data_IF_915716006310
#
_entry.id   IF_915716006310
#
_cell.length_a   1.000
_cell.length_b   1.000
_cell.length_c   1.000
_cell.angle_alpha   90.00
_cell.angle_beta   90.00
_cell.angle_gamma   90.00
#
_symmetry.space_group_name_H-M   'P 1'
#
loop_
_entity.id
_entity.type
_entity.pdbx_description
1 polymer ?
#
# COMPACT_ATOMS: atom_id res chain seq x y z
N UNK A 1 -26.62 -3.03 -34.71
CA UNK A 1 -25.82 -2.10 -34.49
C UNK A 1 -26.47 -1.41 -33.48
N UNK A 2 -26.22 -1.54 -32.50
CA UNK A 2 -26.27 -0.67 -31.11
C UNK A 2 -25.11 -0.23 -30.26
N UNK A 3 -25.09 1.23 -30.46
CA UNK A 3 -23.66 1.92 -30.44
C UNK A 3 -23.90 2.01 -28.33
N UNK A 4 -23.28 1.23 -27.45
CA UNK A 4 -23.47 1.57 -26.29
C UNK A 4 -22.84 3.13 -25.72
N UNK A 5 -23.69 3.74 -25.73
CA UNK A 5 -23.44 5.27 -24.86
C UNK A 5 -22.66 4.91 -23.72
N UNK A 6 -21.40 5.13 -23.21
CA UNK A 6 -20.37 5.22 -22.35
C UNK A 6 -21.05 5.93 -21.70
N UNK A 7 -21.57 6.21 -19.98
CA UNK A 7 -21.87 7.19 -19.09
C UNK A 7 -20.84 7.57 -18.49
N UNK A 8 -19.99 8.65 -19.24
CA UNK A 8 -19.41 9.87 -18.15
C UNK A 8 -19.98 9.88 -17.23
N UNK A 9 -19.43 9.10 -15.91
CA UNK A 9 -19.92 9.49 -14.86
C UNK A 9 -19.04 10.48 -14.42
N UNK A 10 -19.88 11.94 -14.29
CA UNK A 10 -18.92 13.10 -14.07
C UNK A 10 -18.93 13.23 -12.29
N UNK A 11 -17.36 12.73 -12.12
CA UNK A 11 -16.98 12.46 -10.62
C UNK A 11 -17.48 14.30 -10.03
N UNK A 12 -17.79 14.19 -8.83
CA UNK A 12 -17.98 15.51 -8.09
C UNK A 12 -16.82 16.33 -8.15
N UNK A 13 -16.73 17.56 -8.99
CA UNK A 13 -15.94 18.14 -8.33
C UNK A 13 -15.51 18.77 -7.20
N UNK A 14 -14.96 18.39 -6.24
CA UNK A 14 -15.24 19.02 -4.51
C UNK A 14 -15.44 20.58 -5.19
N UNK A 15 -16.72 21.09 -5.02
CA UNK A 15 -16.67 22.17 -4.70
C UNK A 15 -15.61 22.34 -3.32
N UNK A 16 -14.48 23.17 -3.37
CA UNK A 16 -13.79 23.61 -2.17
C UNK A 16 -15.28 24.34 -1.62
N UNK A 17 -15.28 24.43 -0.87
CA UNK A 17 -16.75 25.16 0.29
C UNK A 17 -16.67 26.58 -0.08
N UNK A 18 -16.95 27.03 -0.87
CA UNK A 18 -17.11 28.58 -1.41
C UNK A 18 -17.86 29.11 -0.43
N UNK A 19 -17.88 29.23 1.00
CA UNK A 19 -18.52 30.32 1.68
C UNK A 19 -16.92 31.19 1.69
N UNK A 20 -17.20 32.34 0.33
CA UNK A 20 -16.45 33.54 0.31
C UNK A 20 -16.92 34.02 1.46
N UNK A 21 -15.78 34.30 2.21
CA UNK A 21 -15.47 35.12 2.97
C UNK A 21 -15.10 36.54 2.01
N UNK A 22 -15.93 37.69 2.30
CA UNK A 22 -15.37 38.75 1.37
C UNK A 22 -13.86 39.26 1.61
N UNK A 23 -13.11 38.49 1.97
CA UNK A 23 -11.94 38.93 2.27
C UNK A 23 -10.62 38.06 1.41
N UNK A 24 -11.20 37.74 0.30
CA UNK A 24 -10.64 37.61 -0.80
C UNK A 24 -9.44 36.16 -0.64
N UNK A 25 -8.93 35.85 0.68
CA UNK A 25 -8.15 35.43 1.46
C UNK A 25 -8.09 33.87 0.46
N UNK A 26 -7.49 33.38 -0.29
CA UNK A 26 -7.11 31.79 -0.43
C UNK A 26 -6.85 31.28 0.56
N UNK A 27 -7.91 29.83 1.27
CA UNK A 27 -7.19 29.16 2.74
C UNK A 27 -5.85 28.36 2.03
N UNK A 28 -5.07 28.80 2.41
CA UNK A 28 -3.78 28.33 2.24
C UNK A 28 -3.66 26.62 2.61
N UNK A 29 -3.95 26.10 1.87
CA UNK A 29 -4.00 24.70 2.45
C UNK A 29 -2.33 24.21 3.14
N UNK A 30 -2.79 23.94 4.67
CA UNK A 30 -2.12 23.68 5.71
C UNK A 30 -1.37 22.17 5.08
N UNK A 31 0.10 22.01 5.86
CA UNK A 31 0.92 20.51 5.83
C UNK A 31 -0.05 20.33 7.29
N UNK A 32 -0.16 19.02 6.98
CA UNK A 32 -1.18 18.29 7.96
C UNK A 32 -2.40 17.67 7.39
N UNK A 33 -3.17 18.63 6.82
CA UNK A 33 -4.58 19.19 6.51
C UNK A 33 -4.80 17.77 5.72
N UNK A 34 -5.88 16.90 5.96
CA UNK A 34 -6.32 15.99 5.32
C UNK A 34 -7.47 15.97 4.36
N UNK A 35 -7.91 15.43 3.50
CA UNK A 35 -8.92 15.65 2.24
C UNK A 35 -9.14 13.78 1.83
N UNK A 36 -10.52 13.66 1.02
CA UNK A 36 -10.70 12.47 0.72
C UNK A 36 -11.57 12.55 -0.62
N UNK A 37 -11.13 11.64 -1.69
CA UNK A 37 -11.37 11.47 -2.87
C UNK A 37 -13.09 10.31 -3.02
N UNK A 38 -13.40 10.14 -1.45
CA UNK A 38 -14.54 9.15 -1.84
C UNK A 38 -14.24 7.69 -1.82
N UNK A 39 -12.76 7.24 -1.79
CA UNK A 39 -12.00 5.84 -1.81
C UNK A 39 -10.90 6.18 -1.00
N UNK A 40 -10.04 6.62 -0.88
CA UNK A 40 -8.89 6.91 -0.17
C UNK A 40 -9.09 8.54 0.42
N UNK A 41 -8.24 8.66 1.81
CA UNK A 41 -8.56 9.40 2.28
C UNK A 41 -6.40 10.24 2.53
N UNK A 42 -6.26 11.45 1.74
CA UNK A 42 -4.85 11.80 1.67
C UNK A 42 -4.44 12.52 2.80
N UNK A 43 -3.34 12.94 3.53
CA UNK A 43 -2.67 13.80 4.10
C UNK A 43 -1.47 14.52 3.47
N UNK A 44 -1.74 15.78 3.26
CA UNK A 44 -0.87 16.93 2.65
C UNK A 44 0.33 17.06 3.32
N UNK A 45 1.43 16.83 2.63
CA UNK A 45 3.06 16.81 2.80
C UNK A 45 3.59 18.34 2.31
N UNK A 46 4.88 18.58 2.70
CA UNK A 46 5.85 19.92 2.28
C UNK A 46 5.38 19.43 0.75
N UNK A 47 5.45 20.35 -0.46
CA UNK A 47 6.19 20.58 -1.77
C UNK A 47 5.09 20.09 -2.49
N UNK A 48 3.73 20.06 -2.63
CA UNK A 48 2.63 19.69 -3.21
C UNK A 48 2.88 18.27 -3.10
N UNK A 49 2.80 17.66 -1.88
CA UNK A 49 3.10 16.56 -2.25
C UNK A 49 2.34 15.37 -0.98
N UNK A 50 1.36 14.51 -1.32
CA UNK A 50 0.13 13.83 -0.08
C UNK A 50 1.06 12.57 0.50
N UNK A 51 0.35 11.53 1.48
CA UNK A 51 0.36 10.37 1.62
C UNK A 51 -0.84 10.01 1.71
N UNK A 52 -0.95 8.53 0.90
CA UNK A 52 -2.70 7.83 1.33
C UNK A 52 -2.65 7.60 2.92
N UNK A 53 -3.24 7.81 3.39
CA UNK A 53 -3.77 8.04 5.38
C UNK A 53 -4.62 6.82 5.50
N UNK A 54 -5.88 6.74 4.75
CA UNK A 54 -6.99 5.59 4.77
C UNK A 54 -7.63 5.82 3.34
N UNK A 55 -8.81 4.12 3.80
CA UNK A 55 -9.19 4.01 2.30
C UNK A 55 -10.78 3.50 3.32
N UNK A 56 -11.45 3.37 2.30
CA UNK A 56 -13.09 3.19 2.83
C UNK A 56 -13.09 1.75 2.89
N UNK A 57 -13.55 1.15 3.76
CA UNK A 57 -13.41 -0.35 4.23
C UNK A 57 -14.17 -1.41 3.10
N UNK A 58 -14.78 -0.27 2.24
CA UNK A 58 -15.92 -1.49 1.22
C UNK A 58 -14.99 -1.13 0.00
N UNK A 59 -13.95 -1.33 -0.10
CA UNK A 59 -13.28 -0.84 -1.37
C UNK A 59 -12.92 -2.24 -2.14
N UNK A 60 -12.98 -2.76 -2.49
CA UNK A 60 -12.44 -4.25 -3.61
C UNK A 60 -11.11 -3.78 -4.55
N UNK A 61 -11.24 -3.29 -5.39
CA UNK A 61 -10.02 -3.30 -6.19
C UNK A 61 -9.06 -1.46 -6.47
N UNK A 62 -8.62 -1.00 -5.80
CA UNK A 62 -7.93 0.59 -5.52
C UNK A 62 -6.84 0.39 -6.56
N UNK A 63 -6.75 1.41 -7.41
CA UNK A 63 -5.23 1.69 -8.20
C UNK A 63 -5.01 3.39 -7.62
N UNK A 64 -3.87 3.75 -7.07
CA UNK A 64 -3.85 4.69 -6.61
C UNK A 64 -2.88 5.88 -7.64
N UNK A 65 -4.06 7.15 -7.70
CA UNK A 65 -3.67 7.92 -8.97
C UNK A 65 -1.60 8.52 -8.44
N UNK A 66 -1.36 8.73 -9.20
CA UNK A 66 0.13 9.45 -9.29
C UNK A 66 -0.09 10.82 -8.76
N UNK A 67 -1.41 11.49 -9.27
CA UNK A 67 -1.56 12.77 -8.69
C UNK A 67 -3.32 12.78 -8.22
N UNK A 68 -3.37 13.65 -7.51
CA UNK A 68 -4.52 14.30 -6.78
C UNK A 68 -4.93 15.36 -6.35
N UNK A 69 -6.08 15.82 -7.12
CA UNK A 69 -5.71 17.88 -7.42
C UNK A 69 -4.66 18.66 -7.01
N UNK A 70 -4.08 18.05 -7.87
CA UNK A 70 -2.65 18.84 -8.33
C UNK A 70 -1.74 18.36 -7.32
N UNK A 71 -1.63 17.23 -6.68
CA UNK A 71 -0.52 17.37 -5.51
C UNK A 71 0.02 15.62 -5.84
N UNK A 72 1.14 15.57 -5.81
CA UNK A 72 1.97 14.00 -6.03
C UNK A 72 1.60 13.04 -5.00
N UNK A 73 1.12 12.21 -5.13
CA UNK A 73 0.87 10.70 -4.15
C UNK A 73 2.31 10.15 -3.76
N UNK A 74 2.89 10.37 -3.24
CA UNK A 74 4.31 9.95 -2.68
C UNK A 74 4.40 9.14 -1.54
N UNK A 75 3.47 8.59 -0.62
CA UNK A 75 3.72 7.45 0.15
C UNK A 75 2.77 6.41 0.72
N UNK A 76 2.48 5.47 1.32
CA UNK A 76 1.47 5.25 1.47
C UNK A 76 1.79 5.46 3.28
N UNK A 77 0.55 6.17 4.15
CA UNK A 77 1.42 6.19 5.75
C UNK A 77 1.24 4.59 6.50
N UNK A 78 1.23 4.92 7.55
CA UNK A 78 1.03 3.21 8.52
C UNK A 78 -0.57 3.17 8.43
N UNK A 79 -0.69 2.34 8.75
CA UNK A 79 -2.10 1.47 8.80
C UNK A 79 -3.11 1.72 7.85
N UNK A 80 -2.48 2.81 6.57
CA UNK A 80 -3.64 3.12 5.62
C UNK A 80 -4.61 2.55 5.62
N UNK A 81 -4.78 1.34 4.37
CA UNK A 81 -5.21 0.40 4.53
C UNK A 81 -5.81 -1.18 5.77
N UNK A 82 -5.17 -0.53 6.63
CA UNK A 82 -5.30 -1.77 7.72
C UNK A 82 -6.80 -1.78 7.87
N UNK A 83 -6.96 -3.43 8.27
CA UNK A 83 -8.76 -3.59 8.82
C UNK A 83 -9.41 -3.66 7.46
N UNK A 84 -8.95 -3.13 5.98
CA UNK A 84 -10.05 -3.08 4.90
C UNK A 84 -9.85 -4.55 3.93
N UNK A 85 -10.91 -5.35 4.73
CA UNK A 85 -11.43 -6.50 4.36
C UNK A 85 -12.14 -6.90 3.16
N UNK A 86 -12.52 -5.85 2.88
CA UNK A 86 -13.08 -6.15 1.78
C UNK A 86 -12.00 -6.07 0.06
N UNK A 87 -11.24 -5.53 0.63
CA UNK A 87 -9.90 -5.21 -0.70
C UNK A 87 -9.32 -6.52 -1.30
N UNK A 88 -9.47 -6.86 -2.54
CA UNK A 88 -8.55 -8.00 -3.35
C UNK A 88 -7.74 -7.54 -4.13
N UNK A 89 -7.39 -6.15 -4.67
CA UNK A 89 -6.01 -5.39 -5.11
C UNK A 89 -5.74 -4.44 -4.85
N UNK A 90 -4.34 -4.05 -4.79
CA UNK A 90 -3.70 -2.24 -4.81
C UNK A 90 -2.67 -2.68 -6.00
N UNK A 91 -3.10 -1.25 -6.97
CA UNK A 91 -1.66 -1.27 -7.60
C UNK A 91 -1.24 0.32 -6.97
N UNK A 92 -0.15 0.44 -6.90
CA UNK A 92 0.95 1.23 -6.90
C UNK A 92 1.39 2.26 -8.17
N UNK A 93 1.21 3.60 -7.94
CA UNK A 93 1.71 4.17 -9.25
C UNK A 93 2.90 4.20 -8.43
N UNK A 94 3.88 3.86 -10.01
CA UNK A 94 5.77 4.64 -10.00
C UNK A 94 5.49 5.88 -8.91
N UNK A 95 6.29 6.25 -8.22
CA UNK A 95 6.74 7.85 -7.55
C UNK A 95 6.40 7.80 -6.29
N UNK A 96 5.59 6.57 -5.35
CA UNK A 96 5.54 6.16 -4.32
C UNK A 96 6.57 5.61 -3.54
N UNK A 97 7.41 5.99 -3.01
CA UNK A 97 8.77 5.76 -2.44
C UNK A 97 8.78 5.07 -1.08
N UNK A 98 7.92 5.59 -0.63
CA UNK A 98 7.31 4.59 1.15
C UNK A 98 6.01 4.34 1.25
N UNK A 99 6.24 2.68 2.17
CA UNK A 99 4.71 2.23 2.56
C UNK A 99 5.11 2.42 4.54
N UNK A 100 4.21 2.67 5.04
CA UNK A 100 4.72 2.86 6.27
C UNK A 100 4.06 1.33 7.41
N UNK A 101 4.61 1.28 8.28
CA UNK A 101 4.33 0.11 9.34
C UNK A 101 2.50 -0.37 9.10
N UNK A 102 2.59 -1.30 9.35
CA UNK A 102 1.29 -2.29 8.77
C UNK A 102 0.53 -1.77 7.98
N UNK A 103 1.09 -0.97 7.32
CA UNK A 103 0.24 -0.31 5.99
C UNK A 103 -0.86 -1.23 5.24
N UNK A 104 -1.06 -2.09 5.28
CA UNK A 104 -2.00 -3.73 4.80
C UNK A 104 -2.47 -4.84 5.76
N UNK A 105 -2.18 -4.33 7.07
CA UNK A 105 -2.30 -5.23 8.24
C UNK A 105 -3.82 -5.55 8.49
N UNK A 106 -3.82 -6.92 8.39
CA UNK A 106 -5.39 -7.56 8.26
C UNK A 106 -6.33 -7.45 6.82
N UNK A 107 -5.85 -6.85 5.88
CA UNK A 107 -6.37 -6.90 4.62
C UNK A 107 -6.68 -8.70 4.13
N UNK A 108 -7.55 -8.89 4.92
CA UNK A 108 -7.84 -10.79 4.92
C UNK A 108 -8.26 -10.66 3.47
N UNK A 109 -8.93 -9.89 2.46
CA UNK A 109 -9.22 -10.51 1.02
C UNK A 109 -8.08 -9.94 0.53
N UNK A 110 -6.73 -9.59 1.01
CA UNK A 110 -5.85 -8.99 -0.17
C UNK A 110 -5.22 -10.78 -1.49
N UNK A 111 -5.60 -10.53 -2.45
CA UNK A 111 -4.96 -11.11 -2.96
C UNK A 111 -3.78 -11.13 -3.94
N UNK A 112 -3.29 -9.72 -4.48
CA UNK A 112 -2.63 -9.16 -5.25
C UNK A 112 -1.77 -7.96 -5.06
N UNK A 113 -1.08 -7.51 -4.99
CA UNK A 113 -0.48 -5.89 -4.77
C UNK A 113 1.43 -5.95 -5.61
N UNK A 114 0.36 -4.49 -6.22
CA UNK A 114 1.45 -4.20 -7.45
C UNK A 114 2.36 -3.09 -6.88
N UNK A 115 3.36 -3.33 -6.52
CA UNK A 115 4.25 -2.66 -5.59
C UNK A 115 5.19 -1.22 -6.74
N UNK A 116 5.29 -0.17 -6.17
CA UNK A 116 5.80 1.05 -6.91
C UNK A 116 7.32 0.43 -6.96
N UNK A 117 8.21 0.75 -8.07
CA UNK A 117 9.56 0.42 -8.33
C UNK A 117 10.57 1.28 -7.45
N UNK A 118 9.93 1.91 -7.01
CA UNK A 118 10.67 2.90 -5.89
C UNK A 118 10.93 2.75 -5.04
N UNK A 119 9.94 1.57 -4.67
CA UNK A 119 9.97 1.16 -2.85
C UNK A 119 11.59 0.39 -2.85
N UNK A 120 12.08 0.40 -1.75
CA UNK A 120 13.10 0.30 -1.13
C UNK A 120 13.13 -0.46 0.09
N UNK A 121 12.29 -0.33 1.00
CA UNK A 121 11.96 -1.21 2.30
C UNK A 121 10.14 -1.68 2.15
N UNK A 122 10.23 -3.30 2.70
CA UNK A 122 8.91 -3.33 2.95
C UNK A 122 8.59 -3.38 4.65
N UNK A 123 8.05 -2.28 4.94
CA UNK A 123 8.11 -1.94 6.90
C UNK A 123 7.19 -3.36 7.60
N UNK A 124 7.30 -2.94 8.76
CA UNK A 124 7.34 -4.07 9.77
C UNK A 124 5.53 -4.16 9.65
N UNK A 125 5.23 -5.31 9.61
CA UNK A 125 3.76 -6.20 9.40
C UNK A 125 3.08 -5.24 8.07
N UNK A 126 3.85 -4.75 7.33
CA UNK A 126 3.04 -4.31 6.27
C UNK A 126 1.97 -4.94 5.42
N UNK A 127 2.03 -6.11 5.15
CA UNK A 127 1.14 -7.33 4.83
C UNK A 127 0.59 -8.41 6.37
N UNK A 128 1.09 -8.50 7.32
CA UNK A 128 0.76 -9.02 8.39
C UNK A 128 -1.00 -9.46 8.67
N UNK A 129 -1.50 -10.67 8.46
CA UNK A 129 -2.53 -11.31 8.71
C UNK A 129 -3.39 -10.89 6.96
N UNK A 130 -2.19 -10.40 5.86
CA UNK A 130 -3.40 -10.93 4.48
C UNK A 130 -3.49 -12.41 4.49
N UNK A 131 -4.51 -12.86 4.89
CA UNK A 131 -4.45 -14.07 5.03
C UNK A 131 -4.99 -14.70 3.75
N UNK A 132 -5.31 -14.14 1.93
CA UNK A 132 -5.56 -14.24 1.30
C UNK A 132 -4.66 -13.98 0.04
N UNK A 133 -3.58 -13.32 0.25
CA UNK A 133 -2.56 -13.34 -0.73
C UNK A 133 -1.50 -14.02 -1.12
N UNK A 134 -1.82 -14.21 -2.43
CA UNK A 134 -1.10 -14.86 -3.01
C UNK A 134 -0.11 -13.91 -4.40
N UNK A 135 -0.08 -12.95 -4.87
CA UNK A 135 0.54 -12.64 -5.30
C UNK A 135 1.50 -11.19 -5.20
N UNK A 136 2.58 -11.30 -4.91
CA UNK A 136 2.98 -9.59 -4.20
C UNK A 136 4.45 -10.21 -5.41
N UNK A 137 4.93 -9.13 -5.93
CA UNK A 137 6.37 -9.52 -6.65
C UNK A 137 6.96 -8.40 -5.87
N UNK A 138 8.06 -8.71 -5.31
CA UNK A 138 9.19 -7.48 -4.93
C UNK A 138 10.01 -6.85 -5.92
N UNK A 139 10.21 -5.78 -6.07
CA UNK A 139 11.24 -5.08 -7.24
C UNK A 139 12.51 -4.92 -6.44
N UNK A 140 13.82 -5.10 -7.57
CA UNK A 140 15.13 -4.96 -7.29
C UNK A 140 15.35 -4.02 -6.96
N UNK A 141 15.27 -2.82 -6.39
CA UNK A 141 15.06 -2.01 -5.31
C UNK A 141 15.02 -2.42 -4.17
N UNK A 142 14.36 -3.24 -3.44
CA UNK A 142 14.11 -3.28 -2.06
C UNK A 142 15.40 -4.33 -1.60
N UNK A 143 15.77 -3.75 -0.52
CA UNK A 143 17.29 -3.79 0.36
C UNK A 143 16.81 -4.40 1.84
N UNK A 144 15.55 -3.94 2.14
CA UNK A 144 15.13 -4.55 3.50
C UNK A 144 13.65 -5.09 3.63
N UNK A 145 12.97 -6.07 3.95
CA UNK A 145 11.95 -6.39 4.41
C UNK A 145 11.82 -6.45 6.25
N UNK A 146 10.61 -6.21 6.77
CA UNK A 146 10.88 -5.92 8.07
C UNK A 146 10.04 -7.06 8.96
N UNK A 147 10.26 -6.74 10.50
CA UNK A 147 9.76 -7.76 11.09
C UNK A 147 7.77 -8.39 11.28
N UNK A 148 7.95 -9.36 11.05
CA UNK A 148 6.38 -9.85 10.76
C UNK A 148 5.87 -9.56 9.62
N UNK A 149 6.44 -8.76 8.18
CA UNK A 149 5.88 -7.94 7.39
C UNK A 149 4.63 -8.99 6.26
N UNK A 150 5.13 -10.41 6.50
CA UNK A 150 4.06 -11.28 5.53
C UNK A 150 4.01 -12.53 7.01
N UNK A 151 3.96 -12.21 8.12
CA UNK A 151 3.17 -13.18 8.74
C UNK A 151 2.02 -13.32 8.80
N UNK A 152 1.70 -14.51 8.67
CA UNK A 152 0.04 -14.99 8.64
C UNK A 152 -0.34 -15.10 7.04
N UNK A 153 0.55 -14.82 6.33
CA UNK A 153 -0.04 -14.70 4.75
C UNK A 153 -0.42 -16.24 4.81
N UNK A 154 -1.20 -16.60 5.05
CA UNK A 154 -1.62 -18.71 4.66
C UNK A 154 -2.58 -18.74 3.89
N UNK A 155 -2.17 -18.28 2.41
CA UNK A 155 -2.49 -18.23 1.25
C UNK A 155 -1.48 -18.37 0.66
N UNK A 156 0.18 -17.75 0.82
CA UNK A 156 1.36 -17.35 0.27
C UNK A 156 1.75 -18.96 -0.15
N UNK A 157 2.06 -19.19 -1.24
CA UNK A 157 2.39 -20.85 -1.25
C UNK A 157 4.25 -20.86 -1.83
N UNK A 158 4.28 -19.69 -2.94
CA UNK A 158 5.43 -19.53 -3.05
C UNK A 158 5.86 -17.75 -3.33
N UNK A 159 7.54 -17.42 -3.10
CA UNK A 159 7.75 -16.20 -2.93
C UNK A 159 9.01 -16.00 -3.51
N UNK A 160 9.50 -15.27 -4.26
CA UNK A 160 10.86 -15.01 -4.70
C UNK A 160 11.56 -13.70 -4.38
N UNK A 161 12.47 -13.50 -3.30
CA UNK A 161 13.05 -12.65 -3.05
C UNK A 161 14.20 -12.15 -3.59
N UNK A 162 14.37 -10.61 -4.35
CA UNK A 162 15.35 -10.70 -4.78
C UNK A 162 16.89 -10.44 -4.26
N UNK A 163 17.82 -10.37 -4.47
CA UNK A 163 19.06 -10.82 -4.62
C UNK A 163 19.97 -9.39 -3.61
N UNK A 164 18.98 -8.24 -4.02
CA UNK A 164 19.05 -6.97 -3.88
C UNK A 164 18.80 -6.72 -1.96
N UNK A 165 18.01 -7.67 -1.31
CA UNK A 165 17.54 -7.79 0.07
C UNK A 165 18.53 -8.22 0.93
N UNK A 166 19.18 -7.48 1.88
CA UNK A 166 19.79 -7.87 2.70
C UNK A 166 19.33 -7.67 4.20
N UNK A 167 18.46 -7.63 4.41
CA UNK A 167 18.30 -7.15 5.85
C UNK A 167 16.41 -8.14 5.72
N UNK A 168 16.50 -8.89 7.02
CA UNK A 168 14.91 -9.48 6.93
C UNK A 168 14.64 -9.29 8.95
N UNK A 169 13.78 -8.43 8.65
CA UNK A 169 13.35 -8.72 10.31
C UNK A 169 12.92 -10.34 10.54
N UNK A 170 12.78 -10.29 12.45
CA UNK A 170 12.33 -11.62 12.65
C UNK A 170 10.89 -11.63 12.33
N UNK A 171 10.21 -12.89 12.28
CA UNK A 171 8.99 -13.75 12.25
C UNK A 171 8.35 -13.22 10.51
N UNK A 172 9.35 -12.71 9.51
CA UNK A 172 8.96 -12.30 8.56
C UNK A 172 7.70 -12.78 7.77
N UNK A 173 8.30 -14.33 7.27
CA UNK A 173 7.14 -15.19 7.02
C UNK A 173 6.47 -16.35 8.70
N UNK A 174 6.65 -15.96 9.59
CA UNK A 174 5.59 -16.71 10.48
C UNK A 174 4.21 -17.21 10.00
N UNK A 175 3.88 -18.28 10.19
CA UNK A 175 2.19 -18.75 9.79
C UNK A 175 2.02 -18.64 8.73
N UNK A 176 3.11 -18.54 7.54
CA UNK A 176 2.42 -19.12 6.27
C UNK A 176 2.23 -20.05 6.05
N UNK A 177 1.28 -20.69 6.55
CA UNK A 177 1.26 -22.28 6.42
C UNK A 177 0.87 -22.99 5.16
N UNK A 178 0.71 -22.22 4.15
CA UNK A 178 0.66 -22.70 2.68
C UNK A 178 1.94 -22.44 2.09
N UNK A 179 2.83 -21.79 2.71
CA UNK A 179 4.70 -21.71 1.71
C UNK A 179 4.92 -23.13 1.64
N UNK A 180 5.11 -23.18 0.44
CA UNK A 180 5.55 -24.36 -0.07
C UNK A 180 7.27 -23.94 -0.55
N UNK A 181 7.46 -23.21 -1.34
CA UNK A 181 8.72 -22.69 -1.69
C UNK A 181 8.89 -21.31 -1.29
N UNK A 182 10.53 -21.00 -1.30
CA UNK A 182 10.93 -19.45 -1.14
C UNK A 182 12.29 -19.47 -1.42
N UNK A 183 12.63 -18.96 -2.50
CA UNK A 183 13.82 -18.34 -3.01
C UNK A 183 14.49 -17.43 -2.14
N UNK A 184 15.88 -17.48 -1.81
CA UNK A 184 16.24 -16.49 -0.93
C UNK A 184 17.40 -16.54 -1.77
N UNK A 185 17.79 -14.99 -1.19
CA UNK A 185 19.16 -13.89 -1.75
C UNK A 185 20.71 -15.18 -1.65
N UNK A 186 21.31 -14.91 -2.39
CA UNK A 186 22.04 -16.29 -2.52
C UNK A 186 23.31 -15.28 -1.33
N UNK A 187 22.89 -14.11 -1.14
CA UNK A 187 24.10 -13.73 -0.24
C UNK A 187 23.83 -13.51 0.66
N UNK A 188 22.56 -14.03 1.23
CA UNK A 188 21.93 -14.27 2.59
C UNK A 188 22.65 -15.49 3.78
N UNK A 189 23.98 -14.55 4.79
CA UNK A 189 24.74 -15.26 5.13
C UNK A 189 23.56 -16.31 6.16
N UNK A 190 22.40 -15.59 6.76
CA UNK A 190 21.78 -16.09 8.27
C UNK A 190 20.16 -15.44 8.49
N UNK A 191 19.54 -16.56 8.85
CA UNK A 191 18.27 -16.25 8.62
C UNK A 191 17.51 -15.64 10.08
N UNK A 192 16.88 -14.25 9.75
CA UNK A 192 16.59 -13.65 11.34
C UNK A 192 15.72 -15.09 12.29
N UNK A 193 15.54 -14.34 13.27
CA UNK A 193 14.80 -15.21 14.48
C UNK A 193 13.02 -15.58 14.12
N UNK A 194 12.69 -16.94 14.12
CA UNK A 194 11.37 -17.44 13.95
C UNK A 194 10.89 -17.18 12.43
N UNK A 195 11.65 -16.66 11.48
CA UNK A 195 11.54 -16.23 9.97
C UNK A 195 9.92 -17.28 9.36
N UNK A 196 10.38 -18.53 9.69
CA UNK A 196 9.45 -19.57 8.91
C UNK A 196 9.10 -20.48 10.56
N UNK A 197 8.93 -19.97 11.52
CA UNK A 197 7.73 -20.47 12.65
C UNK A 197 6.57 -20.72 12.02
N UNK A 198 5.74 -22.10 12.12
CA UNK A 198 4.42 -22.25 11.59
C UNK A 198 4.26 -22.24 10.27
N UNK A 199 5.40 -22.84 8.80
CA UNK A 199 4.94 -22.61 8.42
C UNK A 199 4.55 -23.68 7.88
#
# INVERSE_FOLDING_TARGET
MTAGLLMMTSFPVFAADSSSDPSGKSQSVTEGSTFDDGTLTYTILKNMQVSVTGCITTATNISIMPKIDGYTVVSIGDQAFAGCSALQSVTMPNGITEIGDGAFQSCTSLQSVTLSNSITEIPDGAFLSCSALTDIQLGDQITKIGRMAFAYCTSLTDMEIPDSVTEFGEQTFMGCSSLESITLPETLETLSAYMFQNC
#
